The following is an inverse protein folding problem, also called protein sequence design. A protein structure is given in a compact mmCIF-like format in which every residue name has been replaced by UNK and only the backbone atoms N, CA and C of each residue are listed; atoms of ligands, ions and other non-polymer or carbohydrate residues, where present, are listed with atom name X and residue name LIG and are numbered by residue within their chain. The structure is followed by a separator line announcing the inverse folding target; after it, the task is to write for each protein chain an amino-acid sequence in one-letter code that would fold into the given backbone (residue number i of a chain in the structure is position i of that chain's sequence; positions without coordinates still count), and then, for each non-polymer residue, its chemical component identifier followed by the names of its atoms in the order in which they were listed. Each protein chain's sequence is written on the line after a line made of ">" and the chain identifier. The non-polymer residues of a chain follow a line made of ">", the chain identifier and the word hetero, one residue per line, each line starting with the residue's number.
data_IF_799682874555
#
_entry.id   IF_799682874555
#
_cell.length_a   1.000
_cell.length_b   1.000
_cell.length_c   1.000
_cell.angle_alpha   90.00
_cell.angle_beta   90.00
_cell.angle_gamma   90.00
#
_symmetry.space_group_name_H-M   'P 1'
#
loop_
_entity.id
_entity.type
_entity.pdbx_description
1 polymer ?
#
# COMPACT_ATOMS: atom_id res chain seq x y z
N UNK A 1 1.04 4.99 7.57
CA UNK A 1 2.68 4.71 7.25
C UNK A 1 2.83 5.90 7.29
N UNK A 2 2.54 7.01 6.30
CA UNK A 2 3.01 8.57 6.35
C UNK A 2 3.05 9.58 8.05
N UNK A 3 2.26 8.55 9.08
CA UNK A 3 2.47 9.36 10.42
C UNK A 3 3.09 8.47 10.80
N UNK A 4 3.51 7.30 10.45
CA UNK A 4 4.41 6.15 11.55
C UNK A 4 5.56 6.83 10.67
N UNK A 5 6.32 7.60 9.68
CA UNK A 5 7.29 8.34 9.39
C UNK A 5 7.79 9.09 10.29
N UNK A 6 6.60 9.95 9.85
CA UNK A 6 6.42 11.49 11.00
C UNK A 6 6.53 11.52 12.57
N UNK A 7 6.07 10.34 13.11
CA UNK A 7 6.02 10.31 14.73
C UNK A 7 7.48 9.62 14.97
N UNK A 8 7.71 9.03 14.20
CA UNK A 8 9.20 8.17 14.62
C UNK A 8 10.49 9.51 14.46
N UNK A 9 10.33 10.23 13.26
CA UNK A 9 11.37 11.43 13.19
C UNK A 9 10.69 12.39 14.36
N UNK A 10 9.83 12.72 14.76
CA UNK A 10 9.91 13.85 15.91
C UNK A 10 10.32 12.89 17.30
N UNK A 11 9.68 12.16 17.59
CA UNK A 11 11.09 10.89 18.28
C UNK A 11 12.44 11.05 17.92
N UNK A 12 13.01 11.34 16.99
CA UNK A 12 14.17 10.92 16.76
C UNK A 12 14.81 9.54 16.59
N UNK A 13 13.90 8.65 16.02
CA UNK A 13 13.74 6.96 15.78
C UNK A 13 14.16 6.79 14.51
N UNK A 14 15.19 6.19 14.25
CA UNK A 14 14.89 5.34 12.88
C UNK A 14 13.78 4.64 12.20
N UNK A 15 13.05 4.78 11.21
CA UNK A 15 12.23 4.26 10.08
C UNK A 15 12.49 2.62 10.16
N UNK A 16 12.70 1.69 10.68
CA UNK A 16 13.43 0.44 9.96
C UNK A 16 12.77 -0.09 8.96
N UNK A 17 11.50 0.40 8.91
CA UNK A 17 11.14 -0.52 7.68
C UNK A 17 9.38 -0.41 7.41
N UNK A 18 8.71 -0.85 6.67
CA UNK A 18 7.55 -1.24 6.56
C UNK A 18 7.30 -2.94 5.75
N UNK A 19 6.25 -3.23 6.76
CA UNK A 19 5.21 -4.25 6.25
C UNK A 19 3.93 -4.54 5.24
N UNK A 20 3.71 -5.27 4.44
CA UNK A 20 2.74 -5.00 3.00
C UNK A 20 2.67 -6.22 2.81
N UNK A 21 1.30 -6.65 3.33
CA UNK A 21 0.86 -8.13 1.79
C UNK A 21 0.64 -7.06 0.30
N UNK A 22 1.55 -7.65 -0.41
CA UNK A 22 1.20 -7.15 -2.03
C UNK A 22 1.44 -8.51 -2.74
N UNK A 23 0.68 -8.51 -4.48
CA UNK A 23 1.06 -9.43 -5.30
C UNK A 23 1.24 -8.71 -6.84
N UNK A 24 2.00 -9.04 -7.44
CA UNK A 24 2.10 -8.84 -9.17
C UNK A 24 1.20 -8.70 -10.04
N UNK A 25 -0.17 -10.00 -9.70
CA UNK A 25 -1.09 -9.69 -10.86
C UNK A 25 -1.74 -8.31 -10.64
N UNK A 26 -2.20 -8.08 -11.38
CA UNK A 26 -3.82 -6.81 -11.67
C UNK A 26 -4.70 -6.96 -10.44
N UNK A 27 -5.09 -7.64 -9.23
CA UNK A 27 -6.15 -7.43 -8.91
C UNK A 27 -7.20 -6.69 -8.04
N UNK A 28 -8.49 -6.48 -7.93
CA UNK A 28 -9.00 -5.91 -6.93
C UNK A 28 -9.05 -6.18 -5.72
N UNK A 29 -8.62 -6.16 -4.61
CA UNK A 29 -8.51 -6.19 -3.49
C UNK A 29 -8.11 -5.06 -2.47
N UNK A 30 -7.86 -3.87 -2.67
CA UNK A 30 -8.08 -3.35 -2.13
C UNK A 30 -8.24 -1.95 -3.09
N UNK A 31 -9.45 -0.97 -2.04
CA UNK A 31 -9.92 0.32 -2.95
C UNK A 31 -8.65 1.06 -3.14
N UNK A 32 -9.29 2.26 -4.23
CA UNK A 32 -8.61 3.24 -4.02
C UNK A 32 -7.03 3.18 -5.26
N UNK A 33 -6.12 3.81 -4.67
CA UNK A 33 -5.11 4.07 -5.44
C UNK A 33 -4.87 4.75 -7.19
N UNK A 34 -3.92 4.88 -7.78
CA UNK A 34 -4.06 5.37 -9.04
C UNK A 34 -4.58 4.71 -9.67
N UNK A 35 -5.19 3.51 -9.34
CA UNK A 35 -6.02 2.78 -10.30
C UNK A 35 -7.76 3.08 -10.34
N UNK A 36 -8.12 4.02 -8.93
CA UNK A 36 -9.22 4.21 -8.69
C UNK A 36 -10.18 3.19 -8.35
N UNK A 37 -9.45 2.06 -7.88
CA UNK A 37 -10.62 0.89 -7.42
C UNK A 37 -11.88 0.99 -6.42
N UNK A 38 -12.60 1.03 -7.24
CA UNK A 38 -14.38 1.29 -5.99
C UNK A 38 -14.20 0.00 -5.41
N UNK A 39 -15.53 0.26 -4.56
CA UNK A 39 -15.52 -1.23 -3.82
C UNK A 39 -16.52 -1.96 -4.68
N UNK A 40 -17.48 -1.14 -5.83
CA UNK A 40 -18.15 -2.45 -6.85
C UNK A 40 -16.79 -3.21 -7.86
N UNK A 41 -15.49 -2.95 -7.97
CA UNK A 41 -15.04 -3.00 -8.47
C UNK A 41 -13.87 -4.57 -8.34
N UNK A 42 -14.16 -4.42 -6.74
CA UNK A 42 -13.63 -5.44 -5.85
C UNK A 42 -13.82 -7.13 -6.45
N UNK A 43 -15.30 -7.24 -6.57
CA UNK A 43 -15.60 -8.69 -6.98
C UNK A 43 -14.93 -9.42 -8.53
N UNK A 44 -14.19 -8.26 -9.56
CA UNK A 44 -13.71 -8.66 -10.56
C UNK A 44 -12.54 -9.78 -10.60
N UNK A 45 -12.22 -9.35 -9.80
CA UNK A 45 -10.71 -9.85 -9.62
C UNK A 45 -10.44 -10.00 -8.31
N UNK A 46 -11.14 -10.37 -6.88
CA UNK A 46 -10.13 -10.86 -5.84
C UNK A 46 -10.08 -12.09 -5.88
N UNK A 47 -8.75 -12.41 -5.50
CA UNK A 47 -8.35 -13.75 -5.53
C UNK A 47 -7.65 -14.21 -3.96
N UNK A 48 -7.21 -13.47 -3.21
CA UNK A 48 -6.55 -13.58 -1.99
C UNK A 48 -7.81 -14.66 -1.23
N UNK A 49 -7.30 -15.67 -0.61
CA UNK A 49 -8.45 -16.60 0.43
C UNK A 49 -8.54 -16.04 2.00
N UNK A 50 -7.30 -14.90 2.28
CA UNK A 50 -7.56 -14.25 3.44
C UNK A 50 -7.46 -12.78 2.86
N UNK A 51 -6.54 -11.68 3.88
CA UNK A 51 -6.34 -10.68 3.75
C UNK A 51 -6.27 -10.19 2.13
N UNK A 52 -7.01 -8.92 1.73
CA UNK A 52 -6.90 -8.28 0.57
C UNK A 52 -5.08 -7.30 0.45
N UNK A 53 -4.38 -7.86 -0.80
CA UNK A 53 -3.26 -7.55 -0.93
C UNK A 53 -3.54 -6.44 -1.96
N UNK A 54 -2.16 -5.71 -2.23
CA UNK A 54 -2.02 -4.34 -2.94
C UNK A 54 -1.59 -5.20 -3.87
N UNK A 55 -2.12 -4.38 -4.90
CA UNK A 55 -2.10 -5.09 -6.56
C UNK A 55 -0.68 -4.15 -7.33
N UNK A 56 -0.07 -4.81 -8.39
CA UNK A 56 1.45 -3.83 -8.19
C UNK A 56 1.36 -2.78 -8.69
N UNK A 57 0.15 -1.56 -9.11
CA UNK A 57 0.03 -0.22 -9.15
C UNK A 57 0.12 0.15 -7.92
N UNK A 58 -0.67 -0.11 -7.03
CA UNK A 58 -1.06 0.03 -5.59
C UNK A 58 0.77 -0.03 -4.81
N UNK A 59 1.28 -0.98 -5.30
CA UNK A 59 2.44 -1.24 -4.41
C UNK A 59 3.76 -0.58 -5.13
N UNK A 60 3.66 -0.50 -6.03
CA UNK A 60 4.49 1.26 -7.00
C UNK A 60 4.54 2.30 -6.08
N UNK A 61 2.96 2.50 -5.90
CA UNK A 61 2.66 4.04 -5.63
C UNK A 61 3.07 4.49 -3.88
N UNK A 62 2.84 3.08 -3.55
CA UNK A 62 2.94 2.81 -2.08
C UNK A 62 4.31 3.57 -2.03
N UNK A 63 5.81 2.74 -2.74
CA UNK A 63 6.79 3.10 -2.94
C UNK A 63 7.35 4.29 -3.04
N UNK A 64 7.10 4.93 -4.30
CA UNK A 64 7.15 6.40 -4.56
C UNK A 64 6.62 6.95 -3.17
N UNK A 65 5.86 6.83 -2.61
CA UNK A 65 4.95 7.60 -1.44
C UNK A 65 6.15 7.52 -0.19
N UNK A 66 6.59 5.99 -0.01
CA UNK A 66 7.29 6.63 1.11
C UNK A 66 9.17 6.95 0.87
N UNK A 67 9.15 6.66 -0.42
CA UNK A 67 10.69 7.08 -0.90
C UNK A 67 10.69 8.77 -0.50
N UNK A 68 9.56 9.12 -1.05
CA UNK A 68 9.23 10.91 -0.86
C UNK A 68 9.28 11.26 0.56
N UNK A 69 8.82 10.71 1.33
CA UNK A 69 8.66 10.90 2.96
C UNK A 69 9.39 9.98 4.17
N UNK A 70 10.47 9.68 3.50
CA UNK A 70 11.23 8.76 4.10
C UNK A 70 12.53 9.45 4.95
N UNK A 71 12.58 10.77 4.51
CA UNK A 71 14.00 11.95 4.73
C UNK A 71 13.16 12.59 5.84
#
# INVERSE_FOLDING_TARGET
>A
MIQFIHILKEAGIHSGGVHLEMTGPDVTECTGGIPEISEEDISYKYQSLCDPRLNRMQSLEIAYLLGKNWN
#
